data_IF_379762453866
#
_entry.id   IF_379762453866
#
_cell.length_a   1.000
_cell.length_b   1.000
_cell.length_c   1.000
_cell.angle_alpha   90.00
_cell.angle_beta   90.00
_cell.angle_gamma   90.00
#
_symmetry.space_group_name_H-M   'P 1'
#
loop_
_entity.id
_entity.type
_entity.pdbx_description
1 polymer ?
#
# COMPACT_ATOMS: atom_id res chain seq x y z
N UNK A 1 6.76 18.83 -1.79
CA UNK A 1 7.63 18.87 -1.09
C UNK A 1 8.43 17.63 -0.63
N UNK A 2 9.52 17.60 -0.87
CA UNK A 2 10.67 16.72 -0.32
C UNK A 2 10.69 17.12 1.37
N UNK A 3 10.28 16.29 2.17
CA UNK A 3 10.70 16.35 4.03
C UNK A 3 12.41 16.34 3.74
N UNK A 4 12.38 17.48 4.69
CA UNK A 4 13.93 17.29 5.14
C UNK A 4 14.52 16.52 5.48
N UNK A 5 15.34 15.30 5.21
CA UNK A 5 16.29 14.44 6.16
C UNK A 5 16.19 15.27 7.60
N UNK A 6 15.45 14.76 8.61
CA UNK A 6 16.08 14.82 9.99
C UNK A 6 17.16 14.54 10.21
N UNK A 7 17.27 14.91 11.31
CA UNK A 7 19.39 14.86 12.11
C UNK A 7 18.71 13.11 12.49
N UNK A 8 19.59 12.50 11.79
CA UNK A 8 19.44 10.68 12.19
C UNK A 8 19.27 10.50 13.49
N UNK A 9 17.91 10.28 13.46
CA UNK A 9 17.63 9.53 14.37
C UNK A 9 18.01 7.85 14.58
N UNK A 10 17.52 7.48 16.31
CA UNK A 10 18.46 6.52 16.26
C UNK A 10 17.34 5.25 14.55
N UNK A 11 17.89 4.36 14.36
CA UNK A 11 17.38 4.01 12.69
C UNK A 11 16.31 3.83 13.55
N UNK A 12 15.29 4.07 12.62
CA UNK A 12 13.55 3.71 13.27
C UNK A 12 13.64 2.23 12.65
N UNK A 13 13.23 1.45 12.87
CA UNK A 13 12.88 -0.16 12.52
C UNK A 13 12.07 0.13 11.07
N UNK A 14 11.23 0.83 10.67
CA UNK A 14 10.75 1.11 9.37
C UNK A 14 11.75 1.78 8.30
N UNK A 15 12.05 2.15 8.78
CA UNK A 15 13.77 3.21 7.83
C UNK A 15 13.56 4.68 8.22
N UNK A 16 14.22 5.13 7.70
CA UNK A 16 14.59 6.66 7.70
C UNK A 16 13.08 7.65 7.14
N UNK A 17 12.94 7.10 6.39
CA UNK A 17 11.66 7.91 5.21
C UNK A 17 10.25 7.25 5.58
N UNK A 18 10.22 6.19 5.98
CA UNK A 18 9.01 5.18 6.64
C UNK A 18 8.71 5.76 8.23
N UNK A 19 9.06 6.77 9.07
CA UNK A 19 8.99 6.84 10.02
C UNK A 19 7.48 7.34 10.88
N UNK A 20 6.07 8.14 9.63
CA UNK A 20 4.98 8.14 9.63
C UNK A 20 4.66 7.20 8.60
N UNK A 21 3.85 6.07 9.60
CA UNK A 21 3.46 5.10 8.73
C UNK A 21 1.94 4.78 8.59
N UNK A 22 1.16 6.77 8.88
CA UNK A 22 -0.86 6.14 9.02
C UNK A 22 -1.28 5.89 8.13
N UNK A 23 -0.53 6.16 6.65
CA UNK A 23 -1.18 6.40 5.56
C UNK A 23 -1.14 4.69 5.05
N UNK A 24 0.01 4.04 5.04
CA UNK A 24 0.45 2.78 4.97
C UNK A 24 -1.05 1.81 5.90
N UNK A 25 -0.96 1.95 7.05
CA UNK A 25 -1.85 1.46 8.00
C UNK A 25 -3.36 1.71 7.76
N UNK A 26 -4.06 2.80 7.15
CA UNK A 26 -5.21 3.09 6.81
C UNK A 26 -5.57 2.34 5.64
N UNK A 27 -4.56 2.07 4.46
CA UNK A 27 -4.58 1.32 3.37
C UNK A 27 -4.40 -0.13 3.66
N UNK A 28 -4.05 -0.88 4.44
CA UNK A 28 -4.16 -2.48 5.25
C UNK A 28 -5.51 -2.58 5.52
N UNK A 29 -5.85 -1.40 6.46
CA UNK A 29 -7.00 -1.70 7.00
C UNK A 29 -8.71 -1.68 6.15
N UNK A 30 -8.52 -0.52 5.43
CA UNK A 30 -9.23 -0.62 4.18
C UNK A 30 -9.13 -1.83 3.22
N UNK A 31 -8.07 -2.03 2.55
CA UNK A 31 -8.06 -3.80 1.92
C UNK A 31 -8.75 -4.38 3.28
N UNK A 32 -8.28 -4.77 4.19
CA UNK A 32 -8.82 -5.50 5.06
C UNK A 32 -11.09 -5.69 5.08
N UNK A 33 -10.90 -4.52 5.26
CA UNK A 33 -12.40 -4.32 5.37
C UNK A 33 -13.33 -4.01 3.71
N UNK A 34 -12.31 -3.92 2.58
CA UNK A 34 -13.54 -3.92 2.04
C UNK A 34 -13.21 -5.66 1.29
N UNK A 35 -12.36 -6.21 1.71
CA UNK A 35 -12.34 -8.09 1.54
C UNK A 35 -13.72 -8.40 2.54
N UNK A 36 -13.40 -7.93 3.62
CA UNK A 36 -14.46 -8.50 4.28
C UNK A 36 -16.17 -8.16 4.32
N UNK A 37 -16.22 -7.00 3.56
CA UNK A 37 -18.12 -6.07 2.83
C UNK A 37 -17.89 -6.83 1.30
N UNK A 38 -16.93 -7.48 0.63
CA UNK A 38 -17.21 -8.33 -0.93
C UNK A 38 -17.49 -9.71 -0.31
N UNK A 39 -16.56 -10.18 1.37
CA UNK A 39 -17.46 -11.66 1.49
C UNK A 39 -18.95 -12.04 2.14
N UNK A 40 -19.60 -10.88 2.64
CA UNK A 40 -20.63 -10.92 3.38
C UNK A 40 -21.79 -11.25 2.15
N UNK A 41 -22.97 -11.85 2.30
CA UNK A 41 -24.04 -12.29 1.31
C UNK A 41 -24.24 -10.97 1.03
N UNK A 42 -24.50 -10.97 -0.32
CA UNK A 42 -25.42 -9.80 -1.02
C UNK A 42 -24.67 -9.37 -2.71
N UNK A 43 -25.26 -9.13 -3.42
CA UNK A 43 -24.73 -8.30 -4.27
C UNK A 43 -24.23 -7.20 -4.45
N UNK A 44 -22.89 -6.97 -3.93
CA UNK A 44 -22.34 -5.69 -3.12
C UNK A 44 -21.74 -4.91 -4.48
N UNK A 45 -21.66 -5.45 -5.55
CA UNK A 45 -21.41 -4.88 -6.88
C UNK A 45 -22.72 -4.11 -7.74
N UNK A 46 -23.94 -4.68 -6.94
CA UNK A 46 -25.18 -4.15 -7.85
C UNK A 46 -25.26 -2.32 -7.62
N UNK A 47 -24.68 -2.08 -6.65
CA UNK A 47 -24.45 -1.03 -6.59
C UNK A 47 -23.68 0.03 -7.80
N UNK A 48 -24.37 0.71 -9.10
CA UNK A 48 -23.95 1.05 -10.38
C UNK A 48 -22.36 1.79 -10.22
N UNK A 49 -21.85 1.99 -8.97
CA UNK A 49 -19.95 2.41 -8.95
C UNK A 49 -19.40 1.14 -9.81
N UNK A 50 -19.54 0.22 -9.05
CA UNK A 50 -18.71 -1.31 -9.30
C UNK A 50 -19.25 -2.23 -10.30
N UNK A 51 -19.86 -2.04 -11.61
CA UNK A 51 -20.82 -2.83 -11.90
C UNK A 51 -19.70 -2.49 -13.15
N UNK A 52 -19.06 -1.64 -13.64
CA UNK A 52 -17.91 -2.09 -14.60
C UNK A 52 -17.14 -2.67 -14.55
N UNK A 53 -16.55 -2.93 -13.05
CA UNK A 53 -15.63 -4.20 -12.97
C UNK A 53 -15.85 -4.82 -12.56
N UNK A 54 -17.23 -5.82 -12.60
CA UNK A 54 -17.43 -6.83 -12.56
C UNK A 54 -18.00 -7.09 -13.98
N UNK A 55 -18.20 -6.30 -14.77
CA UNK A 55 -18.34 -6.95 -16.47
C UNK A 55 -16.73 -7.12 -17.33
N UNK A 56 -15.89 -6.44 -16.06
CA UNK A 56 -14.52 -6.91 -16.59
C UNK A 56 -14.23 -8.26 -16.18
N UNK A 57 -14.85 -9.15 -15.93
CA UNK A 57 -14.81 -10.75 -15.32
C UNK A 57 -13.92 -10.85 -13.80
N UNK A 58 -13.98 -9.93 -13.23
CA UNK A 58 -13.78 -9.82 -11.59
C UNK A 58 -14.78 -10.47 -10.65
N UNK A 59 -14.96 -11.29 -10.08
CA UNK A 59 -16.23 -11.73 -9.01
C UNK A 59 -15.43 -11.28 -8.47
N UNK A 60 -16.89 -10.64 -7.21
CA UNK A 60 -16.82 -10.93 -5.74
C UNK A 60 -15.67 -11.52 -4.90
N UNK A 61 -15.72 -12.56 -5.32
CA UNK A 61 -14.96 -13.99 -4.21
C UNK A 61 -13.62 -13.30 -4.72
N UNK A 62 -12.99 -13.57 -5.81
CA UNK A 62 -11.67 -13.33 -6.21
C UNK A 62 -11.34 -11.77 -5.65
N UNK A 63 -11.97 -10.16 -5.84
CA UNK A 63 -11.78 -9.57 -5.44
C UNK A 63 -11.50 -9.51 -3.73
N UNK A 64 -12.39 -9.80 -2.78
CA UNK A 64 -12.28 -10.19 -1.63
C UNK A 64 -11.10 -10.97 -1.62
N UNK A 65 -10.77 -11.93 -2.20
CA UNK A 65 -9.45 -12.99 -1.65
C UNK A 65 -8.48 -12.21 -1.79
N UNK A 66 -8.47 -10.94 -3.37
CA UNK A 66 -6.89 -10.89 -3.54
C UNK A 66 -7.34 -9.42 -2.54
N UNK A 67 -8.06 -8.54 -1.97
CA UNK A 67 -7.74 -7.42 -0.98
C UNK A 67 -7.54 -8.31 0.50
N UNK A 68 -8.40 -8.93 0.63
CA UNK A 68 -7.87 -9.88 2.02
C UNK A 68 -6.27 -10.35 1.63
N UNK A 69 -5.95 -11.18 1.20
CA UNK A 69 -4.39 -11.20 0.83
C UNK A 69 -3.16 -10.83 1.14
N UNK A 70 -3.75 -9.67 0.12
CA UNK A 70 -2.71 -8.07 0.26
C UNK A 70 -2.56 -7.34 1.36
N UNK A 71 -3.89 -7.18 2.05
CA UNK A 71 -4.01 -6.59 3.05
C UNK A 71 -3.50 -6.88 4.45
N UNK A 72 -3.44 -8.84 4.37
CA UNK A 72 -3.01 -9.51 5.71
C UNK A 72 -1.21 -9.19 5.37
N UNK A 73 -1.03 -9.49 4.04
CA UNK A 73 0.59 -9.46 3.92
C UNK A 73 0.71 -8.00 4.23
N UNK A 74 0.03 -7.04 3.96
CA UNK A 74 0.79 -5.56 4.01
C UNK A 74 0.57 -5.53 5.89
N UNK A 75 -0.22 -5.86 6.72
CA UNK A 75 -0.61 -5.83 8.12
C UNK A 75 0.96 -6.64 8.55
N UNK A 76 0.85 -7.80 8.34
CA UNK A 76 2.13 -8.45 8.53
C UNK A 76 3.68 -7.93 8.24
N UNK A 77 3.88 -7.22 6.87
CA UNK A 77 5.05 -6.57 6.93
C UNK A 77 5.01 -5.08 7.43
N UNK A 78 3.88 -4.50 7.92
CA UNK A 78 3.87 -3.60 8.82
C UNK A 78 4.14 -3.47 10.63
N UNK A 79 3.47 -4.54 10.85
CA UNK A 79 3.83 -5.32 12.17
C UNK A 79 5.17 -5.65 12.20
N UNK A 80 5.34 -6.30 11.56
CA UNK A 80 7.45 -7.04 11.37
C UNK A 80 8.02 -6.11 11.13
N UNK A 81 7.93 -4.85 10.08
CA UNK A 81 8.84 -3.66 10.21
C UNK A 81 8.77 -2.72 11.56
N UNK A 82 7.89 -2.65 12.08
CA UNK A 82 7.86 -2.11 13.75
C UNK A 82 8.54 -2.55 14.61
N UNK A 83 8.87 -3.94 14.33
CA UNK A 83 9.25 -4.64 15.93
C UNK A 83 11.00 -5.20 15.70
N UNK A 84 10.75 -5.46 14.44
CA UNK A 84 12.22 -6.29 13.52
C UNK A 84 13.05 -5.44 13.12
N UNK A 85 14.55 -5.08 13.50
CA UNK A 85 15.37 -3.98 12.58
C UNK A 85 15.90 -4.91 11.71
N UNK A 86 15.37 -4.77 9.98
CA UNK A 86 15.38 -4.99 9.13
C UNK A 86 16.74 -4.86 8.26
N UNK A 87 17.56 -4.51 8.88
CA UNK A 87 18.74 -4.54 8.54
C UNK A 87 19.31 -5.99 8.70
N UNK A 88 18.85 -6.46 9.65
CA UNK A 88 19.87 -8.07 10.03
C UNK A 88 18.76 -8.79 9.02
N UNK A 89 17.52 -9.18 9.43
CA UNK A 89 16.88 -10.23 8.77
C UNK A 89 16.24 -10.18 7.41
N UNK A 90 16.54 -11.00 6.75
CA UNK A 90 15.93 -11.29 5.35
C UNK A 90 14.71 -12.32 5.63
N UNK A 91 13.36 -11.74 4.61
CA UNK A 91 13.70 -10.47 3.31
C UNK A 91 12.87 -9.25 4.31
N UNK A 92 13.72 -8.55 3.70
CA UNK A 92 13.45 -6.94 3.95
C UNK A 92 12.31 -6.72 4.38
N UNK A 93 11.64 -6.43 5.27
CA UNK A 93 10.19 -5.86 5.35
C UNK A 93 9.64 -4.68 4.23
N UNK A 94 10.93 -3.84 4.38
CA UNK A 94 10.77 -2.63 3.56
C UNK A 94 10.06 -2.88 1.81
N UNK A 95 10.97 -3.91 1.55
CA UNK A 95 10.80 -4.42 0.03
C UNK A 95 9.31 -4.88 -0.27
N UNK A 96 8.68 -6.17 1.06
CA UNK A 96 7.54 -6.35 1.12
C UNK A 96 6.01 -4.92 1.10
N UNK A 97 6.47 -4.35 1.82
CA UNK A 97 6.05 -2.96 1.96
C UNK A 97 6.00 -2.46 0.63
N UNK A 98 6.97 -1.93 0.18
CA UNK A 98 6.62 -1.48 -1.56
C UNK A 98 6.10 -2.31 -2.27
N UNK A 99 6.28 -3.64 -2.42
CA UNK A 99 5.05 -4.78 -3.34
C UNK A 99 3.54 -4.24 -2.94
N UNK A 100 3.43 -4.51 -1.63
CA UNK A 100 1.48 -4.22 -1.65
C UNK A 100 1.07 -3.41 -1.74
N UNK A 101 2.58 -1.81 -1.68
CA UNK A 101 2.10 -0.55 -2.37
C UNK A 101 2.03 0.04 -3.94
N UNK A 102 2.60 -0.87 -3.89
CA UNK A 102 2.59 -1.00 -6.03
C UNK A 102 1.45 -1.69 -5.94
N UNK A 103 1.03 -2.81 -5.75
CA UNK A 103 -0.45 -3.53 -5.47
C UNK A 103 -1.40 -2.74 -5.45
N UNK A 104 -1.45 -1.97 -4.18
CA UNK A 104 -2.37 -1.09 -3.98
C UNK A 104 -2.71 0.10 -5.13
N UNK A 105 -1.63 0.50 -5.95
CA UNK A 105 -1.73 1.78 -6.70
C UNK A 105 -2.38 0.86 -7.74
N UNK A 106 -1.80 0.09 -8.35
CA UNK A 106 -2.15 -0.41 -9.70
C UNK A 106 -3.94 -0.83 -9.24
N UNK A 107 -4.50 -1.75 -8.09
CA UNK A 107 -6.05 -1.63 -8.29
C UNK A 107 -6.48 -0.71 -7.94
N UNK A 108 -6.66 0.52 -7.01
CA UNK A 108 -7.02 1.90 -6.93
C UNK A 108 -6.70 2.75 -8.55
N UNK A 109 -5.94 2.49 -9.31
CA UNK A 109 -5.65 2.96 -10.56
C UNK A 109 -6.04 2.79 -11.17
N UNK A 110 -6.72 1.14 -11.21
CA UNK A 110 -7.24 0.26 -12.31
C UNK A 110 -8.90 0.68 -12.00
N UNK A 111 -9.48 0.82 -10.94
CA UNK A 111 -10.64 1.43 -10.22
C UNK A 111 -10.63 2.51 -10.66
N UNK A 112 -9.78 3.50 -10.42
CA UNK A 112 -9.94 5.10 -10.67
C UNK A 112 -10.58 4.93 -12.73
N UNK A 113 -9.64 3.86 -13.32
CA UNK A 113 -9.67 4.52 -14.77
C UNK A 113 -10.73 3.82 -15.14
N UNK A 114 -11.00 2.63 -14.51
CA UNK A 114 -12.38 2.32 -14.88
C UNK A 114 -13.67 3.48 -14.83
N UNK A 115 -13.99 4.09 -13.47
CA UNK A 115 -14.87 4.75 -13.25
C UNK A 115 -14.61 6.52 -14.55
N UNK A 116 -13.24 6.66 -14.72
CA UNK A 116 -13.56 7.75 -15.42
C UNK A 116 -13.78 7.38 -16.89
N UNK A 117 -13.30 6.25 -17.30
CA UNK A 117 -13.66 5.81 -18.69
C UNK A 117 -15.27 5.65 -18.86
N UNK A 118 -16.14 4.95 -17.94
CA UNK A 118 -17.33 5.32 -17.60
C UNK A 118 -17.92 6.53 -17.50
N UNK A 119 -17.32 7.72 -16.86
CA UNK A 119 -18.07 9.12 -16.83
C UNK A 119 -17.71 9.42 -18.56
N UNK A 120 -16.99 8.77 -19.27
CA UNK A 120 -16.85 9.53 -20.54
C UNK A 120 -17.82 8.75 -21.56
N UNK A 121 -18.08 7.57 -21.23
CA UNK A 121 -19.36 6.83 -22.14
C UNK A 121 -21.03 7.12 -21.53
N UNK A 122 -20.95 7.50 -19.72
CA UNK A 122 -22.75 7.87 -19.77
C UNK A 122 -22.29 9.23 -19.29
N UNK A 123 -21.76 10.26 -19.45
CA UNK A 123 -21.70 11.53 -19.61
C UNK A 123 -21.39 11.94 -17.46
N UNK A 124 -21.42 10.71 -17.17
CA UNK A 124 -22.20 11.23 -15.69
C UNK A 124 -21.21 10.58 -14.94
N UNK A 125 -20.20 11.91 -14.37
CA UNK A 125 -18.91 11.82 -13.71
C UNK A 125 -19.29 11.05 -12.16
N UNK A 126 -18.57 10.37 -11.73
CA UNK A 126 -18.83 9.82 -10.55
C UNK A 126 -18.00 10.32 -9.22
N UNK A 127 -18.68 10.87 -8.16
CA UNK A 127 -17.86 11.82 -7.09
C UNK A 127 -16.74 10.95 -6.31
N UNK A 128 -16.86 9.69 -6.97
CA UNK A 128 -15.60 8.55 -6.31
C UNK A 128 -14.35 8.46 -7.38
N UNK A 129 -14.25 8.97 -8.25
CA UNK A 129 -13.17 9.42 -8.91
C UNK A 129 -11.90 9.83 -8.25
N UNK A 130 -12.36 11.02 -7.60
CA UNK A 130 -10.84 11.90 -6.83
C UNK A 130 -10.54 11.13 -6.30
N UNK A 131 -11.67 10.30 -5.37
CA UNK A 131 -11.51 9.02 -4.13
C UNK A 131 -10.53 8.27 -4.23
N UNK A 132 -10.36 7.44 -5.56
CA UNK A 132 -9.65 6.14 -5.99
C UNK A 132 -8.82 6.96 -6.36
N UNK A 133 -8.29 8.01 -6.98
CA UNK A 133 -7.62 8.69 -7.69
C UNK A 133 -6.49 9.19 -6.84
N UNK A 134 -6.73 9.83 -5.73
CA UNK A 134 -6.47 10.13 -4.55
C UNK A 134 -5.47 8.78 -3.77
N UNK A 135 -6.16 7.40 -3.38
CA UNK A 135 -5.70 6.59 -3.05
C UNK A 135 -4.48 5.95 -3.68
N UNK A 136 -4.77 6.29 -4.79
CA UNK A 136 -3.69 5.61 -6.03
C UNK A 136 -2.64 6.23 -5.98
N UNK A 137 -2.68 7.62 -5.93
CA UNK A 137 -1.46 8.28 -5.81
C UNK A 137 -0.59 8.03 -4.76
N UNK A 138 -1.27 7.89 -3.59
CA UNK A 138 -0.47 7.97 -2.36
C UNK A 138 0.21 6.85 -2.12
N UNK A 139 -0.75 5.45 -2.77
CA UNK A 139 0.33 4.59 -2.66
C UNK A 139 1.11 3.96 -3.37
N UNK A 140 1.67 4.98 -4.73
CA UNK A 140 2.33 4.94 -5.09
C UNK A 140 3.88 5.90 -4.76
N UNK A 141 3.17 6.69 -3.74
CA UNK A 141 4.21 7.55 -2.83
C UNK A 141 4.72 6.78 -1.77
N UNK A 142 3.66 6.06 -0.95
CA UNK A 142 4.20 4.97 -0.45
C UNK A 142 4.92 3.80 -0.62
N UNK A 143 4.85 3.47 -2.02
CA UNK A 143 5.70 2.50 -2.40
C UNK A 143 7.10 2.58 -2.45
N UNK A 144 7.13 4.21 -3.47
CA UNK A 144 8.77 5.15 -3.70
C UNK A 144 9.12 5.23 -2.19
N UNK A 145 8.50 5.73 -1.09
CA UNK A 145 9.11 6.09 0.16
C UNK A 145 9.66 4.30 0.81
N UNK A 146 8.94 3.43 0.47
CA UNK A 146 9.20 1.94 1.37
C UNK A 146 10.52 1.26 0.47
N UNK A 147 10.37 1.76 -1.02
CA UNK A 147 11.54 1.43 -1.85
C UNK A 147 12.64 2.04 -1.53
N UNK A 148 12.87 3.30 -1.23
CA UNK A 148 13.83 4.32 -0.61
C UNK A 148 14.53 3.56 0.66
N UNK A 149 13.68 3.41 1.49
CA UNK A 149 14.23 2.72 3.17
C UNK A 149 14.96 1.18 2.53
N UNK A 150 14.30 0.38 1.43
CA UNK A 150 14.91 -0.37 1.31
C UNK A 150 16.53 -0.20 0.62
N UNK A 151 16.57 0.12 -0.33
CA UNK A 151 17.88 0.96 -0.94
C UNK A 151 18.99 1.79 -0.01
N UNK A 152 18.47 2.42 0.94
CA UNK A 152 19.38 2.82 1.88
C UNK A 152 19.90 1.83 2.73
N UNK A 153 19.09 1.21 3.52
CA UNK A 153 19.27 -0.12 4.00
C UNK A 153 20.40 -1.05 3.32
N UNK A 154 20.37 -1.53 2.04
CA UNK A 154 21.31 -1.77 1.31
C UNK A 154 22.46 -1.04 0.59
N UNK A 155 22.88 0.25 1.27
CA UNK A 155 23.90 1.29 1.09
C UNK A 155 25.28 0.77 1.84
N UNK A 156 26.46 1.16 1.53
CA UNK A 156 27.62 0.93 2.05
C UNK A 156 28.06 1.61 3.72
N UNK A 157 26.74 2.70 3.10
CA UNK A 157 26.64 3.57 4.39
C UNK A 157 25.39 2.52 5.67
N UNK A 158 24.28 2.62 4.92
CA UNK A 158 23.77 1.80 5.87
C UNK A 158 23.75 0.17 6.47
N UNK A 159 24.96 -0.21 5.97
CA UNK A 159 25.63 -1.90 6.04
C UNK A 159 27.16 -0.73 7.46
N UNK A 160 27.26 0.00 7.51
CA UNK A 160 27.90 0.60 7.93
C UNK A 160 27.77 0.93 9.52
N UNK A 161 26.32 1.52 9.26
CA UNK A 161 25.43 2.08 10.50
C UNK A 161 25.10 1.00 11.41
N UNK A 162 24.66 -0.40 10.71
CA UNK A 162 23.69 -1.20 11.59
C UNK A 162 25.13 -2.29 11.96
N UNK A 163 26.10 -1.98 11.97
CA UNK A 163 27.50 -2.87 12.14
C UNK A 163 28.06 -1.82 13.52
N UNK A 164 27.42 -0.78 13.77
CA UNK A 164 27.85 0.37 14.78
C UNK A 164 26.85 -0.13 15.85
N UNK A 165 25.14 0.31 15.29
CA UNK A 165 24.31 -0.28 16.75
C UNK A 165 24.75 -1.49 17.20
N UNK A 166 25.60 -2.38 16.43
CA UNK A 166 25.55 -3.70 17.08
C UNK A 166 26.63 -3.91 18.36
N UNK A 167 27.69 -3.07 18.06
CA UNK A 167 28.61 -2.84 18.76
C UNK A 167 28.59 -2.09 19.92
N UNK A 168 27.25 -1.09 20.15
CA UNK A 168 27.64 -0.30 21.51
C UNK A 168 26.22 -1.28 22.06
#
# INVERSE_FOLDING_TARGET
>A
MLFPAGPSTPAHPAGAYSFNRLFEWAMAVMMLLIAVTLALPGDTMERASLKPIAELGFSEGNMAFFFGAVGVLRVTALWLNGHINNGVTKPNGANIRAVCSALGALVMGQLTLALVVDAFTAEAPSFVIPVFGTLTVFEAISCYVARLDAVDRRSRLGRALAALERAT
#
